data_IF_278640151795
#
_entry.id   IF_278640151795
#
_cell.length_a   1.000
_cell.length_b   1.000
_cell.length_c   1.000
_cell.angle_alpha   90.00
_cell.angle_beta   90.00
_cell.angle_gamma   90.00
#
_symmetry.space_group_name_H-M   'P 1'
#
loop_
_entity.id
_entity.type
_entity.pdbx_description
1 polymer ?
#
# COMPACT_ATOMS: atom_id res chain seq x y z
N UNK A 1 -8.73 4.54 -6.73
CA UNK A 1 -9.34 3.90 -7.67
C UNK A 1 -8.16 4.58 -8.71
N UNK A 2 -8.44 3.57 -9.93
CA UNK A 2 -7.95 4.07 -11.40
C UNK A 2 -8.64 5.34 -11.94
N UNK A 3 -8.25 5.98 -12.91
CA UNK A 3 -8.44 7.43 -13.77
C UNK A 3 -9.80 7.12 -13.87
N UNK A 4 -9.88 6.22 -14.48
CA UNK A 4 -11.45 5.90 -15.01
C UNK A 4 -12.37 5.76 -14.37
N UNK A 5 -12.23 5.00 -13.01
CA UNK A 5 -12.85 4.77 -11.78
C UNK A 5 -13.23 3.21 -12.05
N UNK A 6 -12.77 2.40 -13.44
CA UNK A 6 -13.23 1.20 -13.35
C UNK A 6 -12.40 -0.11 -12.17
N UNK A 7 -11.03 0.18 -11.51
CA UNK A 7 -10.42 -0.45 -10.78
C UNK A 7 -10.75 0.17 -8.83
N UNK A 8 -10.62 -0.48 -8.22
CA UNK A 8 -10.68 0.24 -6.84
C UNK A 8 -9.71 -0.81 -5.66
N UNK A 9 -8.84 0.32 -5.36
CA UNK A 9 -8.14 -0.75 -4.49
C UNK A 9 -8.72 -0.11 -3.01
N UNK A 10 -9.09 -1.22 -2.10
CA UNK A 10 -9.16 -0.79 -0.57
C UNK A 10 -8.71 -1.99 0.41
N UNK A 11 -8.40 -1.80 1.68
CA UNK A 11 -7.72 -2.06 2.86
C UNK A 11 -8.47 -2.23 4.47
N UNK A 12 -8.01 -3.69 4.54
CA UNK A 12 -8.50 -3.30 6.21
C UNK A 12 -6.88 -3.63 7.11
N UNK A 13 -6.58 -2.75 7.15
CA UNK A 13 -5.24 -2.97 7.94
C UNK A 13 -4.94 -3.05 9.60
N UNK A 14 -6.10 -3.45 10.16
CA UNK A 14 -6.21 -3.89 11.07
C UNK A 14 -6.35 -5.58 11.16
N UNK A 15 -6.36 -6.27 10.17
CA UNK A 15 -6.67 -7.68 9.71
C UNK A 15 -5.70 -7.92 10.73
N UNK A 16 -6.39 -9.54 11.22
CA UNK A 16 -5.82 -10.17 11.88
C UNK A 16 -4.38 -9.79 12.45
N UNK A 17 -4.18 -8.82 13.75
CA UNK A 17 -3.64 -7.85 14.30
C UNK A 17 -2.75 -7.35 13.66
N UNK A 18 -3.22 -6.82 12.59
CA UNK A 18 -2.69 -5.73 11.69
C UNK A 18 -1.61 -6.34 10.74
N UNK A 19 -1.67 -7.28 11.09
CA UNK A 19 -1.08 -8.40 9.51
C UNK A 19 -1.17 -7.50 8.29
N UNK A 20 -2.69 -6.67 8.30
CA UNK A 20 -3.54 -5.86 6.89
C UNK A 20 -3.58 -6.88 5.99
N UNK A 21 -4.42 -6.41 5.03
CA UNK A 21 -5.24 -7.06 3.77
C UNK A 21 -5.37 -5.92 3.00
N UNK A 22 -5.97 -5.83 1.66
CA UNK A 22 -5.95 -5.45 0.58
C UNK A 22 -6.66 -6.00 -0.11
N UNK A 23 -7.79 -5.65 -1.08
CA UNK A 23 -8.69 -5.72 -2.44
C UNK A 23 -8.35 -4.80 -3.28
N UNK A 24 -8.71 -5.31 -4.49
CA UNK A 24 -8.23 -4.36 -5.55
C UNK A 24 -9.60 -5.55 -6.66
N UNK A 25 -10.79 -4.56 -6.54
CA UNK A 25 -11.65 -4.81 -7.17
C UNK A 25 -11.76 -4.06 -9.30
N UNK A 26 -12.45 -4.82 -10.25
CA UNK A 26 -13.01 -4.60 -11.48
C UNK A 26 -14.65 -4.25 -11.41
N UNK A 27 -14.64 -3.32 -12.28
CA UNK A 27 -16.13 -2.83 -12.25
C UNK A 27 -16.27 -3.32 -14.02
N UNK A 28 -17.16 -4.13 -13.71
CA UNK A 28 -18.06 -4.78 -15.32
C UNK A 28 -18.15 -3.57 -15.56
N UNK A 29 -18.60 -2.30 -16.53
CA UNK A 29 -19.08 -1.37 -16.99
C UNK A 29 -20.63 -1.81 -17.50
N UNK A 30 -21.26 -3.15 -18.12
CA UNK A 30 -21.97 -3.93 -18.72
C UNK A 30 -23.11 -3.99 -17.50
N UNK A 31 -22.33 -4.87 -16.30
CA UNK A 31 -23.31 -5.34 -15.49
C UNK A 31 -23.43 -4.48 -14.49
N UNK A 32 -22.42 -3.75 -14.30
CA UNK A 32 -22.21 -3.05 -12.76
C UNK A 32 -21.59 -3.62 -11.43
N UNK A 33 -20.99 -4.72 -11.94
CA UNK A 33 -20.73 -5.96 -11.00
C UNK A 33 -18.72 -5.09 -10.41
N UNK A 34 -18.73 -5.43 -9.09
CA UNK A 34 -17.52 -5.52 -8.89
C UNK A 34 -16.94 -6.99 -8.98
N UNK A 35 -15.69 -7.35 -9.80
CA UNK A 35 -14.99 -8.53 -9.67
C UNK A 35 -13.59 -8.71 -8.35
N UNK A 36 -13.14 -9.68 -7.75
CA UNK A 36 -12.14 -9.06 -7.19
C UNK A 36 -10.72 -9.53 -8.16
N UNK A 37 -9.92 -8.56 -8.48
CA UNK A 37 -8.92 -9.30 -9.49
C UNK A 37 -7.66 -9.40 -8.91
N UNK A 38 -7.47 -11.06 -9.61
CA UNK A 38 -6.09 -11.88 -8.62
C UNK A 38 -7.18 -13.09 -8.25
N UNK A 39 -8.22 -13.16 -8.01
CA UNK A 39 -8.97 -14.24 -7.47
C UNK A 39 -8.84 -14.54 -5.50
N UNK A 40 -8.31 -13.65 -5.34
CA UNK A 40 -7.38 -13.60 -3.62
C UNK A 40 -6.95 -12.10 -2.97
N UNK A 41 -6.95 -12.07 -2.18
CA UNK A 41 -6.73 -10.50 -1.66
C UNK A 41 -5.23 -10.66 -1.41
N UNK A 42 -4.72 -9.33 -1.08
CA UNK A 42 -2.81 -8.86 -0.82
C UNK A 42 -2.79 -9.02 0.50
N UNK A 43 -2.08 -10.01 1.39
CA UNK A 43 -2.25 -10.07 2.49
C UNK A 43 -0.72 -9.21 2.73
N UNK A 44 -0.41 -9.13 4.19
CA UNK A 44 0.71 -7.98 4.90
C UNK A 44 1.13 -9.65 5.39
N UNK A 45 2.69 -9.44 5.12
CA UNK A 45 3.33 -10.81 5.81
C UNK A 45 3.87 -10.93 7.22
N UNK A 46 3.37 -10.03 7.74
CA UNK A 46 3.80 -9.82 9.52
C UNK A 46 3.21 -8.95 10.40
N UNK A 47 2.49 -9.37 11.41
CA UNK A 47 1.65 -8.74 12.33
C UNK A 47 1.91 -7.48 12.32
N UNK A 48 1.30 -6.54 12.65
CA UNK A 48 1.32 -4.99 13.44
C UNK A 48 2.23 -4.55 12.36
N UNK A 49 2.47 -4.86 10.93
CA UNK A 49 2.82 -3.93 10.13
C UNK A 49 1.74 -3.11 9.06
N UNK A 50 0.93 -3.45 9.61
CA UNK A 50 -0.24 -2.43 9.20
C UNK A 50 -0.66 -2.25 7.41
N UNK A 51 -0.43 -3.22 6.80
CA UNK A 51 -0.22 -3.21 5.59
C UNK A 51 -1.46 -3.02 5.23
N UNK A 52 -1.70 -2.02 4.44
CA UNK A 52 -2.90 -1.28 3.59
C UNK A 52 -3.15 0.29 4.74
N UNK A 53 -2.02 0.61 4.73
CA UNK A 53 -2.18 1.94 5.67
C UNK A 53 -2.16 3.22 4.77
N UNK A 54 -1.52 3.15 3.51
CA UNK A 54 -1.56 3.89 2.10
C UNK A 54 -1.84 3.12 1.05
N UNK A 55 -2.68 3.69 -0.18
CA UNK A 55 -2.83 2.64 -1.14
C UNK A 55 -2.83 4.02 -2.49
N UNK A 56 -2.40 3.44 -3.19
CA UNK A 56 -1.69 4.50 -4.76
C UNK A 56 -2.16 3.46 -5.97
N UNK A 57 -3.19 3.44 -6.59
CA UNK A 57 -3.23 2.95 -8.03
C UNK A 57 -2.79 3.95 -9.25
N UNK A 58 -2.13 3.27 -10.13
CA UNK A 58 -1.57 4.13 -11.02
C UNK A 58 -2.96 4.60 -11.98
N UNK A 59 -2.59 5.65 -12.78
CA UNK A 59 -3.63 6.15 -13.88
C UNK A 59 -4.76 4.63 -14.45
N UNK A 60 -3.69 3.87 -15.14
CA UNK A 60 -4.56 2.13 -16.08
C UNK A 60 -4.77 1.70 -15.08
N UNK A 61 -4.48 1.61 -13.73
CA UNK A 61 -4.85 0.73 -12.80
C UNK A 61 -4.02 -0.67 -13.00
N UNK A 62 -2.77 -0.57 -13.31
CA UNK A 62 -1.50 -1.45 -13.76
C UNK A 62 -0.64 -1.82 -12.46
N UNK A 63 -0.64 -0.74 -11.73
CA UNK A 63 0.02 -0.54 -11.31
C UNK A 63 -0.67 -0.89 -9.13
N UNK A 64 -0.09 -0.95 -8.29
CA UNK A 64 -0.66 -0.36 -7.03
C UNK A 64 0.80 -0.34 -5.95
N UNK A 65 0.53 0.76 -5.74
CA UNK A 65 1.44 0.96 -4.04
C UNK A 65 0.55 0.72 -2.80
N UNK A 66 1.16 0.41 -1.79
CA UNK A 66 0.81 -0.40 -0.65
C UNK A 66 1.88 -0.03 0.54
N UNK A 67 0.98 1.24 1.27
CA UNK A 67 1.49 1.33 2.61
C UNK A 67 1.88 0.25 3.34
N UNK A 68 2.96 -0.06 4.46
CA UNK A 68 2.52 -0.31 5.61
C UNK A 68 3.64 0.04 6.59
N UNK A 69 3.11 0.88 7.54
CA UNK A 69 3.13 1.92 8.59
C UNK A 69 2.42 1.10 10.19
N UNK A 70 3.76 0.99 11.01
CA UNK A 70 2.65 1.22 12.64
C UNK A 70 2.29 2.14 12.73
N UNK A 71 1.21 1.81 13.50
CA UNK A 71 0.18 2.66 13.93
C UNK A 71 0.43 3.29 14.77
N UNK A 72 0.52 4.70 15.18
CA UNK A 72 0.70 5.65 16.24
C UNK A 72 -0.66 5.46 17.29
N UNK A 73 -1.77 5.26 16.47
CA UNK A 73 -3.14 5.49 16.94
C UNK A 73 -4.29 4.51 16.86
N UNK A 74 -3.74 3.14 16.60
CA UNK A 74 -4.51 2.13 16.51
C UNK A 74 -4.36 1.36 17.79
N UNK A 75 -3.64 1.45 18.74
CA UNK A 75 -3.89 0.37 19.90
C UNK A 75 -2.80 -0.70 19.57
N UNK A 76 -2.35 -1.03 18.48
CA UNK A 76 -1.39 -2.07 18.51
C UNK A 76 -0.34 -1.59 18.93
N UNK A 77 0.67 -2.64 20.01
CA UNK A 77 1.89 -1.99 20.14
C UNK A 77 2.83 -2.83 19.42
N UNK A 78 3.50 -1.59 18.96
CA UNK A 78 4.46 -1.89 17.48
C UNK A 78 6.20 -1.60 18.96
N UNK A 79 7.19 -2.48 18.43
CA UNK A 79 8.47 -2.01 18.95
C UNK A 79 8.97 -0.82 18.49
N UNK A 80 9.71 -0.17 19.41
CA UNK A 80 10.75 1.08 19.06
C UNK A 80 11.99 1.32 17.69
N UNK A 81 11.69 -0.37 17.09
CA UNK A 81 12.90 -0.60 15.96
C UNK A 81 11.93 -0.82 14.51
N UNK A 82 10.41 -0.90 14.82
CA UNK A 82 10.32 -0.59 13.57
C UNK A 82 10.35 0.30 12.23
N UNK A 83 10.19 -0.22 11.17
CA UNK A 83 10.51 0.82 9.83
C UNK A 83 9.34 0.25 9.39
N UNK A 84 9.09 1.64 8.69
CA UNK A 84 7.85 1.12 7.70
C UNK A 84 8.38 0.71 6.22
N UNK A 85 7.55 0.20 5.23
CA UNK A 85 7.73 -0.34 4.33
C UNK A 85 6.42 0.64 3.40
N UNK A 86 7.12 0.33 2.16
CA UNK A 86 5.93 0.52 1.07
C UNK A 86 6.20 -0.57 -0.29
N UNK A 87 5.13 -1.83 -0.33
CA UNK A 87 5.81 -2.49 -1.51
C UNK A 87 4.64 -2.00 -2.71
N UNK A 88 5.30 -2.42 -3.96
CA UNK A 88 4.40 -1.66 -5.46
C UNK A 88 3.84 -3.49 -5.91
N UNK A 89 3.30 -3.43 -6.78
CA UNK A 89 2.19 -4.49 -7.27
C UNK A 89 2.10 -4.11 -8.60
N UNK A 90 2.44 -5.00 -9.41
CA UNK A 90 1.82 -5.12 -11.18
C UNK A 90 1.02 -5.87 -11.51
N UNK A 91 -0.33 -6.04 -11.99
CA UNK A 91 -1.22 -6.70 -12.45
C UNK A 91 -1.15 -7.12 -13.67
N UNK A 92 -0.20 -8.46 -13.67
CA UNK A 92 0.13 -9.18 -15.23
C UNK A 92 -0.94 -10.00 -16.13
N UNK A 93 -2.30 -9.59 -15.85
CA UNK A 93 -3.71 -9.98 -16.78
C UNK A 93 -4.37 -11.07 -16.01
N UNK A 94 -3.40 -11.42 -14.86
CA UNK A 94 -4.37 -12.86 -13.75
C UNK A 94 -4.02 -12.42 -12.79
N UNK A 95 -3.00 -12.06 -12.27
CA UNK A 95 -2.22 -11.85 -10.59
C UNK A 95 -1.65 -11.00 -10.67
N UNK A 96 -1.41 -10.52 -9.18
CA UNK A 96 -0.85 -9.08 -8.97
C UNK A 96 0.91 -9.65 -8.25
N UNK A 97 1.65 -8.96 -9.26
CA UNK A 97 2.90 -9.83 -9.06
C UNK A 97 3.99 -8.32 -8.07
N UNK A 98 4.69 -8.95 -6.99
CA UNK A 98 5.31 -7.63 -6.60
C UNK A 98 6.48 -7.17 -7.22
N UNK A 99 6.67 -5.86 -8.08
CA UNK A 99 7.59 -5.37 -8.78
C UNK A 99 9.21 -5.28 -8.51
N UNK A 100 9.00 -4.83 -6.93
CA UNK A 100 10.70 -4.80 -6.40
C UNK A 100 10.96 -5.13 -5.01
N UNK A 101 12.15 -5.07 -4.34
CA UNK A 101 12.18 -5.03 -3.11
C UNK A 101 11.45 -4.36 -2.68
N UNK A 102 10.79 -4.52 -1.21
CA UNK A 102 10.02 -3.63 -0.54
C UNK A 102 11.14 -2.35 -0.20
N UNK A 103 10.34 -1.22 -0.65
CA UNK A 103 11.06 0.06 -0.12
C UNK A 103 11.09 0.20 1.34
N UNK A 104 11.90 0.06 2.09
CA UNK A 104 11.98 0.42 3.83
C UNK A 104 12.24 1.40 4.30
N UNK A 105 11.83 2.21 5.12
CA UNK A 105 12.53 3.46 5.97
C UNK A 105 13.54 2.96 6.62
N UNK A 106 13.78 4.12 7.60
CA UNK A 106 14.79 3.83 8.26
C UNK A 106 13.94 3.11 9.56
N UNK A 107 15.52 3.33 10.79
CA UNK A 107 14.85 2.65 12.19
C UNK A 107 13.92 3.86 12.57
N UNK A 108 12.77 3.67 12.91
CA UNK A 108 11.88 4.43 13.65
C UNK A 108 11.38 5.71 12.47
N UNK A 109 11.57 5.34 11.44
CA UNK A 109 10.60 5.85 9.89
C UNK A 109 9.71 5.06 9.71
N UNK A 110 8.57 5.86 9.94
CA UNK A 110 7.07 5.22 9.43
C UNK A 110 6.48 5.14 8.16
N UNK A 111 7.80 5.17 7.00
CA UNK A 111 7.65 5.63 5.54
C UNK A 111 6.25 4.64 4.96
N UNK A 112 5.52 4.91 4.77
CA UNK A 112 4.67 4.18 3.92
C UNK A 112 2.94 4.31 4.45
N UNK A 113 3.32 5.71 5.64
CA UNK A 113 1.73 6.70 5.87
C UNK A 113 1.22 7.19 5.33
N UNK A 114 1.49 7.59 4.06
CA UNK A 114 1.08 8.26 2.57
C UNK A 114 1.97 7.78 1.75
N UNK A 115 1.43 7.66 0.12
CA UNK A 115 2.13 7.16 -0.73
C UNK A 115 1.39 7.71 -1.69
N UNK A 116 1.33 8.26 -3.12
CA UNK A 116 1.27 8.92 -4.57
C UNK A 116 2.12 8.24 -5.56
N UNK A 117 1.63 7.62 -6.43
CA UNK A 117 1.74 6.77 -7.64
C UNK A 117 1.41 7.49 -8.82
N UNK A 118 2.40 7.90 -9.81
CA UNK A 118 2.25 8.01 -11.28
C UNK A 118 3.39 7.98 -12.25
N UNK A 119 2.50 6.84 -13.07
CA UNK A 119 3.52 6.34 -14.17
C UNK A 119 4.69 5.70 -13.47
N UNK A 120 5.48 5.80 -13.19
CA UNK A 120 7.09 4.97 -12.77
C UNK A 120 7.80 5.66 -11.36
N UNK A 121 6.77 7.30 -10.80
CA UNK A 121 7.29 7.82 -10.00
C UNK A 121 6.18 7.49 -8.64
N UNK A 122 7.17 7.27 -7.63
CA UNK A 122 6.18 6.78 -6.02
C UNK A 122 6.90 7.62 -5.39
N UNK A 123 6.09 8.80 -4.65
CA UNK A 123 6.42 9.65 -3.65
C UNK A 123 5.87 8.65 -2.28
N UNK A 124 6.37 8.71 -1.08
CA UNK A 124 5.95 8.03 -0.27
C UNK A 124 6.43 9.18 1.26
N UNK A 125 5.52 8.91 2.00
CA UNK A 125 5.58 10.06 3.37
C UNK A 125 5.74 9.40 4.39
N UNK A 126 6.12 10.01 5.36
CA UNK A 126 6.39 9.45 7.17
C UNK A 126 6.25 11.20 7.94
N UNK A 127 5.16 11.03 8.88
CA UNK A 127 4.77 11.99 9.55
C UNK A 127 5.73 12.29 11.14
N UNK A 128 6.96 11.11 10.93
CA UNK A 128 7.30 11.21 12.48
C UNK A 128 8.61 10.78 12.22
N UNK A 129 9.62 11.46 11.20
CA UNK A 129 10.60 11.15 10.79
C UNK A 129 11.89 11.41 11.72
N UNK A 130 11.66 11.95 12.77
CA UNK A 130 12.31 12.47 14.10
C UNK A 130 12.00 12.54 15.20
N UNK A 131 10.41 12.46 15.66
CA UNK A 131 9.42 12.72 16.66
C UNK A 131 8.44 14.74 16.65
N UNK A 132 9.09 15.31 15.47
CA UNK A 132 9.02 16.62 14.78
C UNK A 132 8.80 17.09 13.81
N UNK A 133 9.61 16.15 13.12
CA UNK A 133 9.65 16.55 11.52
C UNK A 133 8.75 15.49 10.25
N UNK A 134 8.15 15.62 9.19
CA UNK A 134 7.47 14.43 8.46
C UNK A 134 8.56 14.41 7.15
N UNK A 135 8.68 13.27 7.07
CA UNK A 135 10.07 12.74 5.70
C UNK A 135 8.50 12.66 4.36
N UNK A 136 9.11 13.34 3.16
CA UNK A 136 8.68 12.56 1.86
C UNK A 136 9.87 12.09 1.17
N UNK A 137 10.10 10.86 0.73
CA UNK A 137 10.94 10.49 -0.46
C UNK A 137 10.50 10.40 -1.51
N UNK A 138 11.18 9.90 -3.08
CA UNK A 138 10.23 10.17 -4.29
C UNK A 138 10.98 9.00 -4.66
N UNK A 139 10.79 7.92 -5.42
CA UNK A 139 11.28 6.54 -6.23
C UNK A 139 10.81 6.78 -7.59
N UNK A 140 11.72 6.49 -8.38
CA UNK A 140 11.77 5.86 -9.49
C UNK A 140 11.49 4.35 -9.79
N UNK A 141 10.49 4.00 -10.09
CA UNK A 141 9.98 2.29 -9.98
C UNK A 141 10.40 1.92 -11.85
N UNK A 142 12.07 1.42 -11.69
CA UNK A 142 12.08 0.48 -12.96
C UNK A 142 11.28 -0.28 -13.70
#
# INVERSE_FOLDING_TARGET
>A
LSANGSIVAYSSPTYEEGTGVVYVHHLDPETGDWTLMGGTALYGGTKKDIFGSCLSLSSDGSRLAVGSSPPLAVGIRVDNNSSGFVRVFHWNGKEWTKMTKDIVGDVENYLGEDCSLVGSRLAVGSFTYNDTTGLVRVFDLL
#
